data_IF_413116762441
#
_entry.id   IF_413116762441
#
_cell.length_a   1.000
_cell.length_b   1.000
_cell.length_c   1.000
_cell.angle_alpha   90.00
_cell.angle_beta   90.00
_cell.angle_gamma   90.00
#
_symmetry.space_group_name_H-M   'P 1'
#
loop_
_entity.id
_entity.type
_entity.pdbx_description
1 polymer ?
#
# COMPACT_ATOMS: atom_id res chain seq x y z
N UNK A 1 5.68 8.14 22.10
CA UNK A 1 4.42 8.64 22.07
C UNK A 1 3.93 9.67 20.98
N UNK A 2 2.86 9.50 19.95
CA UNK A 2 2.31 10.58 19.10
C UNK A 2 1.77 11.76 19.57
N UNK A 3 2.10 13.12 19.19
CA UNK A 3 1.84 13.82 19.83
C UNK A 3 0.26 14.13 19.07
N UNK A 4 -0.65 14.31 20.19
CA UNK A 4 -2.28 14.54 20.17
C UNK A 4 -2.60 15.51 18.76
N UNK A 5 -1.44 16.68 18.55
CA UNK A 5 -2.39 17.66 17.60
C UNK A 5 -1.86 16.83 15.98
N UNK A 6 -1.23 15.80 15.94
CA UNK A 6 -0.72 14.86 14.58
C UNK A 6 -2.07 14.21 13.88
N UNK A 7 -2.23 13.61 15.42
CA UNK A 7 -3.69 12.67 15.44
C UNK A 7 -4.89 13.40 15.30
N UNK A 8 -5.33 14.66 15.62
CA UNK A 8 -6.43 15.69 15.05
C UNK A 8 -6.04 16.04 14.40
N UNK A 9 -5.05 16.40 13.47
CA UNK A 9 -4.82 16.62 11.91
C UNK A 9 -5.35 15.04 11.19
N UNK A 10 -4.55 14.07 11.00
CA UNK A 10 -4.95 12.91 10.54
C UNK A 10 -6.63 12.66 10.51
N UNK A 11 -6.80 12.58 11.41
CA UNK A 11 -8.61 12.31 11.62
C UNK A 11 -9.46 13.33 10.84
N UNK A 12 -8.92 14.67 10.63
CA UNK A 12 -10.13 15.37 9.83
C UNK A 12 -9.54 15.20 7.63
N UNK A 13 -8.70 13.96 7.50
CA UNK A 13 -8.04 13.72 6.25
C UNK A 13 -9.21 12.71 6.01
N UNK A 14 -9.70 12.90 4.06
CA UNK A 14 -9.62 11.89 3.63
C UNK A 14 -9.27 10.23 3.40
N UNK A 15 -9.63 9.25 3.28
CA UNK A 15 -9.26 7.83 2.94
C UNK A 15 -8.07 8.21 2.06
N UNK A 16 -8.10 8.54 1.33
CA UNK A 16 -7.50 9.39 -0.39
C UNK A 16 -5.67 9.55 0.64
N UNK A 17 -5.95 10.74 1.16
CA UNK A 17 -4.79 11.60 1.04
C UNK A 17 -4.41 10.62 2.78
N UNK A 18 -5.36 9.63 3.88
CA UNK A 18 -4.48 9.25 4.63
C UNK A 18 -3.40 7.93 3.83
N UNK A 19 -4.13 7.49 3.14
CA UNK A 19 -3.15 6.23 2.69
C UNK A 19 -2.19 6.84 1.79
N UNK A 20 -2.07 8.27 1.04
CA UNK A 20 -1.03 8.85 0.72
C UNK A 20 0.33 8.90 1.93
N UNK A 21 -0.33 9.41 2.97
CA UNK A 21 0.34 9.65 3.93
C UNK A 21 0.80 8.60 4.94
N UNK A 22 -0.02 7.18 4.74
CA UNK A 22 1.04 6.09 4.94
C UNK A 22 1.83 5.26 4.17
N UNK A 23 1.95 5.42 2.95
CA UNK A 23 2.84 5.17 1.60
C UNK A 23 3.61 5.86 1.78
N UNK A 24 3.69 7.45 2.15
CA UNK A 24 4.92 8.09 2.79
C UNK A 24 5.71 7.69 3.80
N UNK A 25 4.74 7.40 4.82
CA UNK A 25 5.69 7.26 5.93
C UNK A 25 6.51 6.01 6.39
N UNK A 26 6.01 4.58 5.25
CA UNK A 26 6.38 3.41 4.87
C UNK A 26 7.41 3.58 4.37
N UNK A 27 7.54 4.75 3.34
CA UNK A 27 9.19 4.81 2.52
C UNK A 27 10.23 5.76 3.60
N UNK A 28 9.40 6.70 4.93
CA UNK A 28 10.32 7.20 5.69
C UNK A 28 11.15 5.90 7.14
N UNK A 29 9.92 5.54 6.99
CA UNK A 29 10.39 4.18 7.36
C UNK A 29 11.57 3.15 6.80
N UNK A 30 11.18 2.62 6.04
CA UNK A 30 12.35 2.22 5.00
C UNK A 30 13.62 3.05 4.49
N UNK A 31 13.80 4.03 4.54
CA UNK A 31 14.65 4.94 4.56
C UNK A 31 15.90 5.02 6.04
N UNK A 32 15.08 5.10 6.73
CA UNK A 32 15.58 4.83 7.74
C UNK A 32 16.26 4.16 8.54
N UNK A 33 15.58 2.89 8.48
CA UNK A 33 15.99 1.19 9.01
C UNK A 33 17.09 0.82 7.75
N UNK A 34 17.08 1.18 6.37
CA UNK A 34 18.25 1.17 5.39
C UNK A 34 19.02 2.19 5.63
N UNK A 35 19.23 3.10 6.47
CA UNK A 35 20.31 3.95 6.98
C UNK A 35 21.27 2.60 8.04
N UNK A 36 20.58 1.94 8.65
CA UNK A 36 21.19 1.35 9.41
C UNK A 36 22.72 -0.28 8.72
N UNK A 37 22.48 -0.08 7.50
CA UNK A 37 23.36 -0.97 7.00
C UNK A 37 24.34 -0.60 5.92
N UNK A 38 25.03 0.50 6.53
CA UNK A 38 26.28 1.40 5.89
C UNK A 38 27.57 1.20 6.26
N UNK A 39 27.25 0.06 7.48
CA UNK A 39 28.49 -0.82 7.96
C UNK A 39 28.32 -2.47 7.35
N UNK A 40 29.22 -2.87 6.45
CA UNK A 40 29.17 -4.04 6.39
C UNK A 40 28.60 -5.29 6.87
N UNK A 41 28.61 -5.94 5.19
CA UNK A 41 28.54 -6.97 4.42
C UNK A 41 27.38 -8.07 4.63
N UNK A 42 26.58 -8.66 3.78
CA UNK A 42 26.38 -9.59 3.62
C UNK A 42 25.03 -10.43 4.75
N UNK A 43 24.16 -10.29 4.63
CA UNK A 43 22.86 -11.50 4.92
C UNK A 43 21.47 -11.19 3.80
N UNK A 44 20.92 -12.13 3.55
CA UNK A 44 19.97 -12.61 2.99
C UNK A 44 18.59 -12.72 4.30
N UNK A 45 18.05 -11.79 4.44
CA UNK A 45 17.47 -11.58 6.10
C UNK A 45 15.99 -12.27 5.36
N UNK A 46 15.40 -13.56 5.83
CA UNK A 46 13.94 -13.99 5.81
C UNK A 46 13.42 -12.67 6.70
N UNK A 47 12.02 -12.56 5.63
CA UNK A 47 10.52 -12.06 7.21
C UNK A 47 9.94 -13.02 7.44
N UNK A 48 10.23 -12.57 8.90
CA UNK A 48 9.29 -13.33 10.30
C UNK A 48 8.11 -13.43 9.44
N UNK A 49 7.30 -14.54 9.31
CA UNK A 49 5.47 -14.72 9.09
C UNK A 49 4.85 -14.61 9.65
N UNK A 50 4.57 -13.42 10.93
CA UNK A 50 3.20 -13.25 11.93
C UNK A 50 4.01 -12.00 12.67
N UNK A 51 3.41 -11.06 12.15
CA UNK A 51 2.81 -9.94 13.12
C UNK A 51 1.87 -8.44 11.96
N UNK A 52 0.94 -8.60 12.49
CA UNK A 52 0.07 -7.57 11.64
C UNK A 52 -1.47 -7.69 10.72
N UNK A 53 -2.47 -7.68 10.83
CA UNK A 53 -3.51 -7.79 9.66
C UNK A 53 -2.71 -7.39 8.39
N UNK A 54 -2.08 -8.11 7.64
CA UNK A 54 -1.27 -7.69 6.21
C UNK A 54 -1.23 -6.19 5.91
N UNK A 55 -0.66 -5.59 6.03
CA UNK A 55 -1.17 -3.70 5.19
C UNK A 55 -1.84 -4.01 4.25
N UNK A 56 -2.87 -3.46 4.11
CA UNK A 56 -3.70 -3.23 2.51
C UNK A 56 -2.70 -2.48 1.38
N UNK A 57 -2.32 -2.86 0.37
CA UNK A 57 -1.95 -1.82 -0.55
C UNK A 57 -2.69 -1.29 -1.48
N UNK A 58 -3.23 -0.02 -1.94
CA UNK A 58 -4.04 -0.17 -2.38
C UNK A 58 -3.13 0.80 -3.59
N UNK A 59 -3.60 0.46 -5.17
CA UNK A 59 -2.94 0.83 -6.45
C UNK A 59 -4.02 1.24 -7.37
N UNK A 60 -3.40 2.04 -8.28
CA UNK A 60 -4.44 2.53 -9.49
C UNK A 60 -4.06 1.70 -10.60
N UNK A 61 -4.43 1.05 -11.41
CA UNK A 61 -4.30 0.44 -12.79
C UNK A 61 -5.12 0.62 -13.85
N UNK A 62 -3.80 0.68 -14.86
CA UNK A 62 -4.74 0.58 -15.99
C UNK A 62 -5.09 -0.84 -16.95
N UNK A 63 -5.80 -1.21 -17.13
CA UNK A 63 -6.11 -2.79 -17.37
C UNK A 63 -7.01 -2.83 -19.10
N UNK A 64 -5.84 -4.07 -19.76
CA UNK A 64 -6.61 -4.36 -21.21
C UNK A 64 -7.93 -5.20 -21.39
N UNK A 65 -8.31 -4.95 -21.82
CA UNK A 65 -10.04 -5.65 -21.83
C UNK A 65 -9.86 -7.26 -22.80
N UNK A 66 -8.72 -7.15 -23.63
CA UNK A 66 -8.81 -8.46 -24.37
C UNK A 66 -9.45 -8.49 -25.76
N UNK A 67 -10.23 -7.51 -25.96
CA UNK A 67 -10.86 -7.81 -26.72
C UNK A 67 -10.31 -6.26 -28.45
N UNK A 68 -10.99 -6.76 -29.57
CA UNK A 68 -10.44 -5.30 -30.07
C UNK A 68 -11.07 -3.69 -29.70
N UNK A 69 -10.29 -3.55 -28.64
CA UNK A 69 -10.95 -2.15 -28.25
C UNK A 69 -10.31 -1.00 -28.67
N UNK A 70 -10.84 -0.08 -29.26
CA UNK A 70 -10.30 1.10 -29.62
C UNK A 70 -9.63 1.93 -28.75
N UNK A 71 -10.54 1.96 -26.88
CA UNK A 71 -10.15 2.76 -26.06
C UNK A 71 -9.23 1.95 -24.63
N UNK A 72 -8.74 0.91 -25.38
CA UNK A 72 -7.46 0.15 -24.22
C UNK A 72 -6.36 0.92 -24.25
N UNK A 73 -5.77 1.33 -23.43
CA UNK A 73 -6.41 0.36 -21.55
C UNK A 73 -7.53 1.22 -20.89
N UNK A 74 -7.87 0.38 -20.69
CA UNK A 74 -9.59 1.11 -19.47
C UNK A 74 -8.82 1.19 -18.06
N UNK A 75 -8.99 2.70 -17.83
CA UNK A 75 -8.95 2.77 -15.85
C UNK A 75 -8.14 4.54 -15.89
N UNK A 76 -7.33 5.17 -14.94
CA UNK A 76 -7.50 3.83 -13.48
C UNK A 76 -8.77 3.70 -13.10
N UNK A 77 -8.56 2.27 -12.62
CA UNK A 77 -8.80 1.20 -11.56
C UNK A 77 -8.33 1.49 -10.10
N UNK A 78 -8.76 1.38 -9.13
CA UNK A 78 -8.41 1.34 -7.75
C UNK A 78 -8.31 -0.50 -7.48
N UNK A 79 -7.25 -1.10 -7.44
CA UNK A 79 -7.31 -2.29 -6.37
C UNK A 79 -6.50 -2.27 -5.62
N UNK A 80 -7.15 -2.89 -4.29
CA UNK A 80 -6.57 -3.40 -3.13
C UNK A 80 -5.30 -4.51 -2.94
N UNK A 81 -4.45 -4.84 -2.19
CA UNK A 81 -3.47 -5.79 -2.26
C UNK A 81 -3.26 -6.22 -0.60
N UNK A 82 -3.34 -7.46 -0.20
CA UNK A 82 -3.05 -8.09 1.00
C UNK A 82 -2.41 -9.23 0.76
N UNK A 83 -1.36 -9.47 1.98
CA UNK A 83 -1.28 -11.00 2.35
C UNK A 83 -2.02 -11.71 3.08
N UNK A 84 -2.70 -13.06 2.30
CA UNK A 84 -3.43 -14.29 3.35
C UNK A 84 -3.05 -15.55 3.04
N UNK A 85 -2.61 -15.79 3.69
CA UNK A 85 -1.92 -17.46 3.80
C UNK A 85 -0.62 -17.38 2.80
N UNK A 86 0.36 -16.47 3.16
CA UNK A 86 1.67 -16.34 2.66
C UNK A 86 1.19 -15.60 0.86
N UNK A 87 0.14 -15.93 0.13
CA UNK A 87 -0.36 -15.39 -1.12
C UNK A 87 -0.61 -14.23 -0.94
N UNK A 88 -0.24 -13.45 -1.79
CA UNK A 88 -1.11 -12.18 -2.47
C UNK A 88 -2.10 -12.11 -3.03
N UNK A 89 -3.16 -11.70 -2.61
CA UNK A 89 -4.73 -11.74 -2.60
C UNK A 89 -4.98 -10.10 -3.54
N UNK A 90 -5.83 -10.03 -4.35
CA UNK A 90 -6.18 -8.98 -5.20
C UNK A 90 -7.64 -8.70 -5.18
N UNK A 91 -8.03 -7.24 -4.91
CA UNK A 91 -9.89 -7.27 -5.15
C UNK A 91 -10.08 -5.49 -5.56
N UNK A 92 -10.10 -5.86 -6.97
CA UNK A 92 -10.76 -4.77 -7.62
C UNK A 92 -11.75 -3.66 -7.11
N UNK A 93 -11.52 -2.45 -7.15
CA UNK A 93 -12.09 -1.53 -6.22
C UNK A 93 -13.46 -0.61 -7.28
N UNK A 94 -12.69 -0.29 -8.36
CA UNK A 94 -13.41 0.85 -9.13
C UNK A 94 -12.64 1.99 -9.21
N UNK A 95 -13.62 3.13 -10.06
CA UNK A 95 -12.71 4.03 -10.61
C UNK A 95 -12.53 5.12 -9.31
N UNK A 96 -13.69 4.91 -8.27
CA UNK A 96 -13.44 5.44 -6.82
C UNK A 96 -12.96 5.24 -5.74
N UNK A 97 -11.48 5.40 -5.11
CA UNK A 97 -11.14 4.38 -3.95
C UNK A 97 -11.73 4.25 -2.83
N UNK A 98 -12.23 3.24 -2.59
CA UNK A 98 -13.53 2.71 -1.16
C UNK A 98 -12.96 2.27 0.23
N UNK A 99 -13.08 2.12 1.23
CA UNK A 99 -12.37 1.03 2.03
C UNK A 99 -13.45 -0.17 1.66
N UNK A 100 -12.24 -1.40 1.80
CA UNK A 100 -12.59 -2.92 1.29
C UNK A 100 -12.48 -3.51 2.50
N UNK A 101 -13.73 -3.96 3.12
CA UNK A 101 -13.70 -5.35 4.09
C UNK A 101 -13.18 -6.39 3.70
N UNK A 102 -11.90 -6.92 4.43
CA UNK A 102 -10.88 -7.90 3.94
C UNK A 102 -11.34 -9.07 4.80
#
# INVERSE_FOLDING_TARGET
MIPKYILDELAEEGLSHLMEIRDYVDRLIADREGISERDSHTAKGVIPEDRRPGSVTYRQEWVRCGKDCKKCPHGPYWYCYWKEDGKTRTRYIGKVLKEVEL
#
